data_IF_922160232833
#
_entry.id   IF_922160232833
#
_cell.length_a   1.000
_cell.length_b   1.000
_cell.length_c   1.000
_cell.angle_alpha   90.00
_cell.angle_beta   90.00
_cell.angle_gamma   90.00
#
_symmetry.space_group_name_H-M   'P 1'
#
loop_
_entity.id
_entity.type
_entity.pdbx_description
1 polymer ?
#
# COMPACT_ATOMS: atom_id res chain seq x y z
N UNK A 1 5.20 16.79 -5.96
CA UNK A 1 4.39 16.63 -4.93
C UNK A 1 3.12 17.63 -5.16
N UNK A 2 3.30 18.57 -4.99
CA UNK A 2 2.78 19.69 -4.81
C UNK A 2 1.36 20.03 -5.78
N UNK A 3 1.36 19.55 -6.76
CA UNK A 3 0.25 19.40 -7.64
C UNK A 3 -0.62 17.69 -7.23
N UNK A 4 -0.03 17.00 -6.82
CA UNK A 4 -0.76 15.62 -6.45
C UNK A 4 -1.72 15.57 -4.80
N UNK A 5 -0.63 16.46 -4.01
CA UNK A 5 -1.27 17.45 -2.90
C UNK A 5 -1.94 17.84 -2.93
N UNK A 6 -2.30 19.03 -4.06
CA UNK A 6 -3.59 20.18 -3.84
C UNK A 6 -4.36 18.90 -4.56
N UNK A 7 -4.46 18.10 -5.15
CA UNK A 7 -5.64 17.27 -6.18
C UNK A 7 -6.61 16.28 -4.63
N UNK A 8 -5.27 15.89 -3.84
CA UNK A 8 -5.60 14.68 -2.46
C UNK A 8 -6.43 16.08 -1.56
N UNK A 9 -5.81 17.13 -1.13
CA UNK A 9 -6.48 18.13 -0.60
C UNK A 9 -8.09 18.77 -1.18
N UNK A 10 -8.53 18.80 -2.31
CA UNK A 10 -9.42 19.12 -2.99
C UNK A 10 -10.73 17.71 -2.92
N UNK A 11 -10.15 16.56 -2.82
CA UNK A 11 -11.01 15.47 -3.14
C UNK A 11 -11.13 15.40 -1.54
N UNK A 12 -10.57 15.38 -0.65
CA UNK A 12 -10.76 15.74 0.92
C UNK A 12 -11.92 16.48 1.26
N UNK A 13 -12.12 17.99 0.86
CA UNK A 13 -12.85 18.97 0.87
C UNK A 13 -14.13 18.48 0.20
N UNK A 14 -13.86 18.02 -1.05
CA UNK A 14 -15.17 17.83 -2.08
C UNK A 14 -16.05 16.51 -1.00
N UNK A 15 -15.29 15.53 -1.10
CA UNK A 15 -15.74 13.97 -0.84
C UNK A 15 -16.16 13.91 0.84
N UNK A 16 -15.48 14.27 2.29
CA UNK A 16 -15.34 14.50 3.42
C UNK A 16 -15.25 13.44 3.70
N UNK A 17 -14.14 12.33 3.54
CA UNK A 17 -14.11 10.96 3.30
C UNK A 17 -13.67 10.48 4.95
N UNK A 18 -14.19 9.70 5.52
CA UNK A 18 -13.98 9.10 7.35
C UNK A 18 -12.45 8.78 7.41
N UNK A 19 -12.29 7.98 6.15
CA UNK A 19 -10.84 7.46 6.00
C UNK A 19 -10.14 7.64 4.48
N UNK A 20 -9.03 7.50 4.48
CA UNK A 20 -7.94 6.89 3.13
C UNK A 20 -7.30 5.38 2.57
N UNK A 21 -7.62 4.68 1.91
CA UNK A 21 -6.90 3.89 1.36
C UNK A 21 -6.05 3.83 0.19
N UNK A 22 -4.46 3.51 0.79
CA UNK A 22 -4.09 3.43 -0.28
C UNK A 22 -3.21 1.89 -0.69
N UNK A 23 -2.61 1.93 -1.90
CA UNK A 23 -1.75 0.78 -2.65
C UNK A 23 -0.75 1.20 -3.19
N UNK A 24 0.74 0.47 -3.03
CA UNK A 24 2.01 1.00 -3.39
C UNK A 24 2.24 2.38 -3.37
N UNK A 25 2.38 2.73 -4.37
CA UNK A 25 2.55 4.54 -4.52
C UNK A 25 1.44 5.83 -3.85
N UNK A 26 0.12 4.82 -4.01
CA UNK A 26 -0.74 5.19 -3.48
C UNK A 26 -0.77 5.50 -1.90
N UNK A 27 -0.46 4.41 -1.08
CA UNK A 27 0.03 4.33 0.15
C UNK A 27 1.13 5.57 0.69
N UNK A 28 2.11 5.40 -0.32
CA UNK A 28 3.05 6.77 -0.29
C UNK A 28 2.46 8.15 -0.19
N UNK A 29 1.59 7.91 -0.99
CA UNK A 29 1.11 9.76 -1.46
C UNK A 29 0.09 9.80 -0.32
N UNK A 30 -0.93 9.23 -0.03
CA UNK A 30 -1.46 9.23 1.31
C UNK A 30 -0.63 9.22 2.59
N UNK A 31 0.75 8.55 3.17
CA UNK A 31 1.32 8.57 4.28
C UNK A 31 1.72 10.16 4.20
N UNK A 32 2.41 10.85 2.74
CA UNK A 32 2.91 12.30 2.70
C UNK A 32 1.85 13.34 3.03
N UNK A 33 0.69 12.96 2.63
CA UNK A 33 -0.87 13.70 3.15
C UNK A 33 -0.74 13.76 4.81
N UNK A 34 -0.68 12.41 4.82
CA UNK A 34 -1.19 12.78 6.45
C UNK A 34 -0.32 12.97 7.35
N UNK A 35 0.80 13.64 7.28
CA UNK A 35 2.41 13.73 7.33
C UNK A 35 2.54 15.49 7.17
N UNK A 36 1.52 16.11 5.83
CA UNK A 36 1.57 17.12 5.62
C UNK A 36 0.68 18.02 6.51
N UNK A 37 -0.40 16.96 6.94
CA UNK A 37 -2.34 17.62 7.29
C UNK A 37 -1.44 17.60 9.20
N UNK A 38 -0.74 16.78 9.50
CA UNK A 38 -0.08 16.92 10.76
C UNK A 38 0.20 18.11 11.18
N UNK A 39 1.53 18.18 9.91
CA UNK A 39 2.27 19.52 10.45
C UNK A 39 1.36 20.86 10.49
N UNK A 40 0.58 20.87 9.02
CA UNK A 40 -0.82 22.14 8.79
C UNK A 40 -1.17 22.88 10.32
N UNK A 41 -1.26 21.99 11.22
CA UNK A 41 -2.28 22.36 12.33
C UNK A 41 -2.09 23.37 13.37
N UNK A 42 -3.18 24.27 13.28
CA UNK A 42 -2.69 25.63 13.98
C UNK A 42 -2.04 25.69 15.40
N UNK A 43 -0.75 25.85 15.86
CA UNK A 43 -0.55 26.55 16.99
C UNK A 43 0.55 27.38 16.76
N UNK A 44 0.69 28.73 16.68
CA UNK A 44 1.46 29.95 16.16
C UNK A 44 1.73 30.45 15.25
N UNK A 45 0.48 31.51 14.60
CA UNK A 45 0.83 32.61 14.20
C UNK A 45 1.93 32.54 13.03
N UNK A 46 1.74 31.74 12.32
CA UNK A 46 2.35 31.76 10.44
C UNK A 46 1.36 32.15 9.91
N UNK A 47 1.25 33.47 9.76
CA UNK A 47 0.76 34.32 8.34
C UNK A 47 1.47 33.38 7.41
N UNK A 48 0.27 33.14 6.37
CA UNK A 48 0.27 32.77 4.66
C UNK A 48 1.67 33.31 4.50
N UNK A 49 2.93 32.46 4.30
CA UNK A 49 3.61 33.12 3.40
C UNK A 49 3.57 32.10 2.22
N UNK A 50 3.27 33.26 1.42
CA UNK A 50 3.16 33.20 -0.33
C UNK A 50 2.30 32.19 -1.12
N UNK A 51 1.93 31.32 -0.24
CA UNK A 51 0.41 31.31 -1.23
C UNK A 51 -0.82 32.02 -1.92
N UNK A 52 -0.55 32.53 -3.54
CA UNK A 52 -1.30 33.46 -3.61
C UNK A 52 -2.98 33.46 -3.11
N UNK A 53 -3.31 34.27 -2.89
CA UNK A 53 -4.37 34.54 -2.29
C UNK A 53 -6.22 34.15 -3.40
N UNK A 54 -6.81 33.05 -3.24
CA UNK A 54 -7.46 32.81 -4.03
C UNK A 54 -8.02 33.71 -4.37
N UNK A 55 -8.54 33.82 -6.00
CA UNK A 55 -9.13 34.82 -6.38
C UNK A 55 -10.69 35.73 -5.52
N UNK A 56 -10.55 36.71 -5.70
CA UNK A 56 -10.93 37.75 -4.69
C UNK A 56 -12.61 37.56 -5.15
N UNK A 57 -13.50 36.25 -4.10
CA UNK A 57 -14.63 36.22 -5.14
C UNK A 57 -15.59 34.39 -4.59
N UNK A 58 -14.28 34.05 -4.08
CA UNK A 58 -14.68 32.52 -3.44
C UNK A 58 -14.79 32.75 -2.50
N UNK A 59 -16.48 32.43 -1.33
CA UNK A 59 -16.41 32.24 0.22
C UNK A 59 -14.92 31.83 0.54
N UNK A 60 -14.94 30.91 1.88
CA UNK A 60 -14.48 30.43 2.25
C UNK A 60 -14.61 29.04 2.29
N UNK A 61 -13.14 28.42 2.04
CA UNK A 61 -13.27 26.85 1.52
C UNK A 61 -13.23 26.29 2.55
N UNK A 62 -14.16 25.17 2.64
CA UNK A 62 -14.59 23.61 3.35
C UNK A 62 -13.75 23.59 4.47
N UNK A 63 -13.61 23.26 5.69
CA UNK A 63 -12.42 22.36 6.45
C UNK A 63 -12.15 21.74 5.85
N UNK A 64 -10.90 21.13 6.04
CA UNK A 64 -10.76 19.74 6.11
C UNK A 64 -11.15 18.37 6.83
N UNK A 65 -11.65 17.37 6.71
CA UNK A 65 -12.23 16.73 7.73
C UNK A 65 -11.19 15.68 8.19
N UNK A 66 -11.23 15.57 9.64
CA UNK A 66 -10.87 14.57 10.58
C UNK A 66 -11.03 13.51 9.88
N UNK A 67 -9.88 12.77 9.13
CA UNK A 67 -9.47 11.42 9.04
C UNK A 67 -9.73 10.73 10.43
N UNK A 68 -10.07 9.48 10.21
CA UNK A 68 -10.65 8.23 11.23
C UNK A 68 -9.41 7.76 11.10
N UNK A 69 -9.74 6.97 10.13
CA UNK A 69 -8.54 6.18 10.00
C UNK A 69 -7.55 5.92 8.19
N UNK A 70 -6.81 5.18 8.53
CA UNK A 70 -5.61 5.01 7.23
C UNK A 70 -5.15 3.82 6.48
N UNK A 71 -5.33 3.30 5.60
CA UNK A 71 -4.90 2.02 5.46
C UNK A 71 -4.06 2.03 4.53
N UNK A 72 -3.04 1.29 4.75
CA UNK A 72 -1.58 1.79 4.16
C UNK A 72 -0.94 0.57 3.12
N UNK A 73 -1.41 0.10 2.71
CA UNK A 73 -0.89 -1.55 1.99
C UNK A 73 0.78 -1.15 0.86
N UNK A 74 2.03 -1.86 1.13
CA UNK A 74 3.03 -1.73 0.31
C UNK A 74 3.23 -0.54 0.19
N UNK A 75 2.99 0.61 1.23
CA UNK A 75 3.86 1.77 0.68
C UNK A 75 5.12 1.70 1.65
N UNK A 76 5.92 3.12 0.63
CA UNK A 76 7.77 2.75 1.34
C UNK A 76 7.57 4.27 1.10
N UNK A 77 8.89 4.37 1.62
CA UNK A 77 9.29 6.09 1.70
C UNK A 77 9.67 6.74 0.43
N UNK A 78 9.21 7.89 0.15
CA UNK A 78 9.58 8.72 -0.80
C UNK A 78 11.29 8.47 -1.55
N UNK A 79 11.90 8.42 -2.55
CA UNK A 79 13.02 8.17 -2.87
C UNK A 79 13.84 9.85 -2.74
N UNK A 80 12.92 10.97 -2.85
CA UNK A 80 13.28 11.79 -2.70
C UNK A 80 13.65 12.68 -1.55
N UNK A 81 14.58 12.92 -1.26
CA UNK A 81 14.93 12.98 0.42
C UNK A 81 14.42 14.10 0.67
N UNK A 82 13.85 15.32 0.02
CA UNK A 82 13.30 16.72 0.37
C UNK A 82 11.40 16.02 0.57
N UNK A 83 11.08 15.55 -0.14
CA UNK A 83 10.22 14.48 0.11
C UNK A 83 10.14 13.43 1.35
N UNK A 84 10.85 12.82 0.95
CA UNK A 84 11.17 11.89 2.98
C UNK A 84 11.02 12.79 3.92
N UNK A 85 11.37 14.01 3.95
CA UNK A 85 11.59 14.93 5.12
C UNK A 85 10.16 15.21 5.56
N UNK A 86 9.74 15.84 4.65
CA UNK A 86 7.96 15.86 5.02
C UNK A 86 7.15 14.80 6.03
N UNK A 87 8.01 13.34 5.67
CA UNK A 87 7.44 12.37 6.23
C UNK A 87 7.69 12.07 7.55
N UNK A 88 9.00 12.19 7.65
CA UNK A 88 9.76 12.31 8.83
C UNK A 88 9.13 13.48 10.15
N UNK A 89 9.09 14.45 9.30
CA UNK A 89 8.66 16.00 10.55
C UNK A 89 7.15 15.82 10.62
N UNK A 90 5.85 15.61 9.64
CA UNK A 90 5.09 15.16 10.16
C UNK A 90 4.42 14.53 10.98
N UNK A 91 5.54 13.29 10.59
CA UNK A 91 5.09 11.96 11.83
C UNK A 91 6.03 12.01 12.96
N UNK A 92 7.13 13.18 13.12
CA UNK A 92 7.58 13.89 14.65
C UNK A 92 6.64 15.44 14.90
N UNK A 93 6.08 15.62 14.21
CA UNK A 93 4.99 17.15 15.05
C UNK A 93 3.89 16.46 15.26
N UNK A 94 3.53 14.71 14.71
CA UNK A 94 2.06 14.13 15.65
C UNK A 94 2.53 13.16 16.82
N UNK A 95 3.76 13.01 16.66
CA UNK A 95 3.85 12.17 18.35
C UNK A 95 4.20 13.73 19.45
N UNK A 96 4.44 14.63 19.27
CA UNK A 96 4.89 15.77 20.24
C UNK A 96 3.38 16.52 20.23
N UNK A 97 2.48 16.31 19.65
CA UNK A 97 1.39 16.87 19.57
C UNK A 97 1.01 18.12 18.75
N UNK A 98 1.95 18.59 18.23
CA UNK A 98 1.92 20.32 18.18
C UNK A 98 1.43 19.95 16.25
N UNK A 99 0.18 19.17 15.87
CA UNK A 99 0.02 19.08 14.85
C UNK A 99 -1.49 18.26 15.44
N UNK A 100 -2.45 18.38 14.09
CA UNK A 100 -3.66 17.37 13.63
C UNK A 100 -3.28 16.00 14.19
N UNK A 101 -4.17 15.75 15.24
CA UNK A 101 -3.76 14.38 14.93
C UNK A 101 -3.63 13.36 14.30
N UNK A 102 -3.34 12.44 14.06
CA UNK A 102 -3.11 11.15 13.10
C UNK A 102 -4.25 10.48 12.80
N UNK A 103 -4.84 10.17 12.12
CA UNK A 103 -5.56 8.78 12.06
C UNK A 103 -5.03 7.70 12.46
N UNK A 104 -6.07 6.68 12.96
CA UNK A 104 -5.82 5.26 13.02
C UNK A 104 -4.61 4.94 11.93
N UNK A 105 -4.07 3.98 11.82
CA UNK A 105 -2.94 3.82 10.48
C UNK A 105 -2.57 1.98 11.02
N UNK A 106 -3.41 1.29 9.67
CA UNK A 106 -3.07 0.04 9.60
C UNK A 106 -2.17 -0.30 7.97
N UNK A 107 -0.64 -0.57 8.11
CA UNK A 107 0.06 -0.79 7.75
C UNK A 107 0.00 -2.07 7.37
N UNK A 108 0.03 -1.93 5.75
CA UNK A 108 -0.64 -4.11 5.59
C UNK A 108 1.01 -4.60 4.76
N UNK A 109 1.23 -5.25 4.76
CA UNK A 109 2.82 -5.93 3.92
C UNK A 109 2.64 -7.23 3.37
N UNK A 110 3.72 -7.49 2.92
CA UNK A 110 3.38 -9.14 1.69
C UNK A 110 4.88 -9.32 2.31
N UNK A 111 4.84 -10.97 2.57
CA UNK A 111 5.96 -11.69 3.05
C UNK A 111 6.72 -11.86 1.70
N UNK A 112 6.18 -11.88 0.79
CA UNK A 112 6.67 -12.38 -0.46
C UNK A 112 6.47 -11.13 -1.59
N UNK A 113 6.57 -9.60 -1.03
CA UNK A 113 6.40 -8.66 -2.36
C UNK A 113 7.69 -8.58 -2.00
N UNK A 114 8.08 -8.43 -3.65
CA UNK A 114 9.71 -8.53 -4.30
C UNK A 114 9.75 -6.53 -4.90
N UNK A 115 8.83 -6.04 -4.63
CA UNK A 115 8.73 -4.53 -5.32
C UNK A 115 8.78 -3.81 -4.64
N UNK A 116 8.10 -3.85 -3.49
CA UNK A 116 8.07 -3.11 -2.12
C UNK A 116 8.52 -4.06 -0.92
N UNK A 117 9.53 -4.66 -0.40
CA UNK A 117 9.45 -5.60 0.46
C UNK A 117 9.37 -4.98 2.14
N UNK A 118 9.10 -5.59 2.87
CA UNK A 118 8.28 -5.35 3.97
C UNK A 118 8.97 -4.62 5.10
N UNK A 119 10.38 -4.74 4.59
CA UNK A 119 11.23 -3.53 5.42
C UNK A 119 11.15 -2.43 5.17
N UNK A 120 10.61 -1.92 3.58
CA UNK A 120 10.45 -0.48 2.59
C UNK A 120 9.01 0.10 3.92
N UNK A 121 8.37 -0.66 3.92
CA UNK A 121 7.04 0.04 4.52
C UNK A 121 7.16 -0.10 5.75
N UNK A 122 7.92 -0.61 6.50
CA UNK A 122 8.08 -0.95 7.88
C UNK A 122 8.65 0.72 8.03
N UNK A 123 9.29 0.78 7.34
CA UNK A 123 10.62 2.19 7.15
C UNK A 123 9.75 3.19 7.17
N UNK A 124 8.46 2.98 6.12
CA UNK A 124 7.48 4.05 6.17
C UNK A 124 6.80 4.36 7.49
N UNK A 125 6.12 3.41 8.06
CA UNK A 125 5.42 3.28 9.32
C UNK A 125 6.33 3.95 10.19
N UNK A 126 7.47 3.35 10.72
CA UNK A 126 8.33 4.13 12.00
C UNK A 126 8.40 5.37 11.84
N UNK A 127 7.93 6.17 10.71
CA UNK A 127 7.73 7.82 11.01
C UNK A 127 7.10 7.83 11.93
N UNK A 128 5.88 7.10 11.61
CA UNK A 128 4.95 7.58 12.53
C UNK A 128 4.64 7.51 13.57
N UNK A 129 4.16 8.05 15.08
CA UNK A 129 4.03 7.56 15.93
C UNK A 129 3.27 6.16 16.54
N UNK A 130 4.03 5.29 17.41
CA UNK A 130 3.58 3.90 17.55
C UNK A 130 2.28 3.92 18.35
N UNK A 131 1.90 4.73 18.71
CA UNK A 131 0.11 4.77 19.56
C UNK A 131 -0.75 5.09 18.15
N UNK A 132 -0.64 5.37 16.86
CA UNK A 132 -1.52 5.60 15.87
C UNK A 132 -1.46 4.62 15.30
N UNK A 133 -0.45 3.30 15.30
CA UNK A 133 0.11 1.63 13.69
C UNK A 133 -0.18 1.01 14.44
N UNK A 134 -1.02 0.37 13.70
CA UNK A 134 -1.14 -1.08 13.38
C UNK A 134 -0.39 -1.70 12.44
N UNK A 135 0.38 -2.53 12.50
CA UNK A 135 0.46 -3.15 11.13
C UNK A 135 -0.02 -5.00 10.66
N UNK A 136 -0.38 -5.11 9.58
CA UNK A 136 -0.64 -6.33 9.50
C UNK A 136 0.18 -7.18 8.42
N UNK A 137 0.85 -8.41 8.27
CA UNK A 137 2.25 -9.16 7.45
C UNK A 137 1.05 -10.22 6.73
N UNK A 138 0.64 -10.24 5.84
CA UNK A 138 0.05 -11.52 4.71
C UNK A 138 1.30 -11.88 3.72
N UNK A 139 1.24 -13.43 3.43
CA UNK A 139 2.15 -14.47 2.80
C UNK A 139 2.04 -14.37 1.25
N UNK A 140 1.58 -12.88 0.76
CA UNK A 140 1.12 -12.68 -0.33
C UNK A 140 2.50 -11.73 -0.71
N UNK A 141 2.59 -11.57 -2.11
CA UNK A 141 3.34 -10.76 -2.63
C UNK A 141 2.89 -8.93 -2.85
N UNK A 142 2.90 -8.20 -3.86
CA UNK A 142 2.50 -6.81 -3.94
C UNK A 142 0.95 -6.49 -4.33
N UNK A 143 0.34 -6.87 -3.76
CA UNK A 143 -1.54 -6.92 -3.70
C UNK A 143 -1.80 -6.86 -2.40
N UNK A 144 -3.30 -6.24 -2.83
CA UNK A 144 -4.09 -5.88 -1.22
C UNK A 144 -5.01 -7.47 -0.91
N UNK A 145 -4.47 -7.96 0.21
CA UNK A 145 -4.95 -9.30 0.24
C UNK A 145 -6.50 -9.89 0.69
N UNK A 146 -7.21 -9.48 -0.73
CA UNK A 146 -8.71 -9.38 -0.09
C UNK A 146 -9.21 -10.81 -0.17
N UNK A 147 -8.61 -11.94 -0.61
CA UNK A 147 -8.85 -13.15 -0.23
C UNK A 147 -8.95 -13.62 0.76
N UNK A 148 -8.61 -13.30 2.10
CA UNK A 148 -7.90 -13.94 3.24
C UNK A 148 -9.41 -13.51 4.52
N UNK A 149 -9.95 -14.68 4.84
CA UNK A 149 -10.49 -14.30 5.90
C UNK A 149 -10.01 -13.46 6.75
N UNK A 150 -8.86 -13.81 7.10
CA UNK A 150 -8.02 -13.08 8.45
C UNK A 150 -7.86 -11.26 8.15
N UNK A 151 -7.48 -11.04 6.98
CA UNK A 151 -7.14 -9.89 6.64
C UNK A 151 -8.74 -8.88 6.69
N UNK A 152 -9.70 -9.97 6.43
CA UNK A 152 -11.16 -9.11 6.46
C UNK A 152 -11.56 -9.04 8.13
N UNK A 153 -10.90 -10.17 9.05
CA UNK A 153 -11.23 -10.38 10.14
C UNK A 153 -10.46 -9.09 11.02
N UNK A 154 -9.09 -8.85 10.21
CA UNK A 154 -8.53 -7.37 10.98
C UNK A 154 -8.83 -6.34 10.89
N UNK A 155 -9.42 -5.89 9.68
CA UNK A 155 -9.78 -4.90 8.79
C UNK A 155 -11.18 -4.26 9.70
N UNK A 156 -12.13 -5.01 9.84
CA UNK A 156 -12.76 -4.83 10.57
C UNK A 156 -13.04 -4.57 12.10
N UNK A 157 -11.63 -5.53 12.65
CA UNK A 157 -11.83 -4.98 14.21
C UNK A 157 -10.96 -3.92 14.51
N UNK A 158 -10.09 -3.15 13.51
CA UNK A 158 -9.21 -2.38 13.31
C UNK A 158 -10.76 -0.86 13.19
N UNK A 159 -11.08 -1.32 12.08
CA UNK A 159 -12.31 -0.02 11.70
C UNK A 159 -13.21 0.40 12.80
N UNK A 160 -13.43 -1.21 13.52
CA UNK A 160 -14.25 -0.94 15.00
C UNK A 160 -13.46 -0.40 15.77
N UNK A 161 -12.70 -0.57 16.44
CA UNK A 161 -11.51 0.34 17.56
C UNK A 161 -11.44 1.64 17.19
N UNK A 162 -11.18 2.00 16.06
CA UNK A 162 -11.13 3.26 15.68
C UNK A 162 -12.07 4.37 15.38
N UNK A 163 -13.11 3.81 15.26
CA UNK A 163 -14.65 4.36 15.58
C UNK A 163 -15.04 4.42 16.60
N UNK A 164 -14.73 3.26 17.60
CA UNK A 164 -15.32 3.72 19.25
C UNK A 164 -13.95 4.85 19.56
N UNK A 165 -12.73 5.38 18.77
CA UNK A 165 -11.93 6.30 19.58
C UNK A 165 -10.70 5.54 20.22
N UNK A 166 -11.14 3.91 20.44
CA UNK A 166 -10.13 3.25 21.28
C UNK A 166 -8.73 3.17 21.01
N UNK A 167 -7.66 2.37 21.55
CA UNK A 167 -6.26 2.41 21.09
C UNK A 167 -6.26 1.69 19.42
N UNK A 168 -5.78 1.75 18.93
CA UNK A 168 -5.42 0.94 17.94
C UNK A 168 -4.83 -0.23 18.44
N UNK A 169 -5.12 -1.57 17.69
CA UNK A 169 -5.08 -2.88 17.89
C UNK A 169 -3.89 -3.02 17.63
N UNK A 170 -2.58 -3.86 18.24
CA UNK A 170 -1.17 -4.30 17.97
C UNK A 170 -1.11 -5.00 16.32
N UNK A 171 0.23 -4.87 16.38
CA UNK A 171 0.70 -5.83 15.27
C UNK A 171 0.22 -7.35 15.07
N UNK A 172 -0.21 -7.49 13.69
CA UNK A 172 -1.02 -9.12 13.78
C UNK A 172 0.21 -9.08 12.68
N UNK A 173 0.71 -10.59 12.52
CA UNK A 173 1.37 -11.27 11.55
C UNK A 173 0.06 -12.38 11.65
N UNK A 174 -0.07 -12.59 10.17
CA UNK A 174 -1.41 -13.55 9.41
C UNK A 174 -0.24 -14.69 8.73
N UNK A 175 -0.31 -15.55 9.60
CA UNK A 175 0.62 -16.74 9.01
C UNK A 175 -0.09 -17.10 7.71
N UNK A 176 0.17 -16.55 6.99
CA UNK A 176 -0.65 -17.05 5.32
C UNK A 176 -0.24 -19.08 4.90
N UNK A 177 -1.16 -19.51 5.13
CA UNK A 177 -1.50 -20.66 4.40
C UNK A 177 -1.33 -20.09 2.71
N UNK A 178 -0.21 -21.39 2.27
CA UNK A 178 0.29 -21.19 0.77
C UNK A 178 -0.88 -20.49 -0.16
N UNK A 179 -0.36 -19.75 -0.37
CA UNK A 179 -0.76 -18.66 -2.20
C UNK A 179 -1.47 -19.49 -2.93
N UNK A 180 -3.14 -19.64 -3.36
CA UNK A 180 -3.00 -20.44 -4.78
C UNK A 180 -2.57 -20.18 -5.79
N UNK A 181 -2.11 -18.87 -6.03
CA UNK A 181 -0.78 -18.65 -6.70
C UNK A 181 0.27 -19.89 -6.80
N UNK A 182 0.42 -20.87 -5.84
CA UNK A 182 1.61 -21.59 -5.87
C UNK A 182 0.94 -22.95 -6.65
N UNK A 183 -0.47 -23.20 -6.42
CA UNK A 183 -0.96 -24.32 -6.48
C UNK A 183 -1.71 -24.12 -8.10
N UNK A 184 -1.67 -23.01 -8.88
CA UNK A 184 -1.64 -23.04 -10.23
C UNK A 184 0.01 -23.02 -10.90
N UNK A 185 0.50 -22.52 -10.65
CA UNK A 185 1.96 -23.28 -10.72
C UNK A 185 2.81 -25.02 -10.95
N UNK A 186 2.22 -25.14 -9.54
CA UNK A 186 2.18 -26.55 -9.74
C UNK A 186 1.65 -27.44 -10.61
N UNK A 187 0.09 -27.33 -11.15
CA UNK A 187 -0.66 -27.57 -12.06
C UNK A 187 -0.08 -27.38 -13.54
N UNK A 188 0.65 -26.34 -13.68
CA UNK A 188 1.04 -26.43 -14.69
C UNK A 188 3.26 -26.63 -14.95
N UNK A 189 3.32 -26.98 -14.10
CA UNK A 189 4.86 -28.11 -13.77
C UNK A 189 4.17 -29.80 -14.41
N UNK A 190 3.42 -29.93 -13.36
CA UNK A 190 2.71 -31.39 -13.81
C UNK A 190 1.94 -31.52 -15.11
N UNK A 191 1.50 -30.81 -15.83
CA UNK A 191 1.17 -30.35 -17.29
C UNK A 191 2.55 -30.39 -17.88
N UNK A 192 3.08 -29.72 -18.12
CA UNK A 192 4.82 -29.87 -19.07
C UNK A 192 5.40 -30.94 -18.80
N UNK A 193 5.78 -31.74 -17.75
CA UNK A 193 6.42 -33.29 -17.64
C UNK A 193 5.38 -34.22 -17.73
N UNK A 194 4.37 -33.84 -18.14
CA UNK A 194 3.58 -35.11 -18.98
C UNK A 194 3.71 -35.47 -20.56
N UNK A 195 4.00 -33.73 -21.11
CA UNK A 195 4.07 -34.28 -22.35
C UNK A 195 5.45 -34.44 -23.19
N UNK A 196 6.91 -35.18 -22.10
CA UNK A 196 7.51 -35.29 -22.95
C UNK A 196 8.48 -36.70 -22.65
N UNK A 197 7.23 -37.75 -22.48
CA UNK A 197 7.54 -39.46 -22.50
C UNK A 197 6.68 -39.76 -23.17
N UNK A 198 6.28 -39.17 -24.61
CA UNK A 198 5.89 -39.84 -26.25
C UNK A 198 6.91 -40.69 -26.76
N UNK A 199 7.94 -41.34 -26.83
CA UNK A 199 8.61 -41.86 -27.73
C UNK A 199 7.93 -42.87 -28.55
N UNK A 200 7.72 -42.77 -29.65
CA UNK A 200 7.49 -43.95 -30.70
C UNK A 200 8.30 -44.51 -31.30
N UNK A 201 8.71 -45.47 -31.69
CA UNK A 201 9.78 -46.44 -32.20
C UNK A 201 9.54 -46.65 -33.82
N UNK A 202 11.12 -46.28 -33.95
CA UNK A 202 11.10 -46.53 -35.79
C UNK A 202 10.86 -48.45 -35.94
N UNK A 203 10.89 -48.19 -37.24
CA UNK A 203 11.04 -49.69 -38.23
C UNK A 203 12.12 -49.34 -39.23
N UNK A 204 13.00 -50.14 -38.99
CA UNK A 204 14.23 -50.31 -40.15
C UNK A 204 13.32 -51.47 -41.57
N UNK A 205 13.52 -50.26 -42.55
CA UNK A 205 14.13 -50.87 -43.74
C UNK A 205 14.02 -52.11 -44.32
N UNK A 206 13.76 -52.24 -45.46
CA UNK A 206 13.54 -53.44 -46.70
C UNK A 206 14.11 -52.51 -48.20
N UNK A 207 15.29 -53.41 -48.52
CA UNK A 207 15.83 -53.26 -49.96
C UNK A 207 15.00 -53.75 -50.87
N UNK A 208 15.52 -53.05 -51.99
CA UNK A 208 15.34 -53.44 -53.28
C UNK A 208 15.81 -52.49 -54.67
N UNK A 209 16.93 -53.18 -55.04
CA UNK A 209 17.59 -51.83 -56.07
C UNK A 209 16.94 -52.84 -58.14
N UNK A 210 17.61 -51.78 -58.86
CA UNK A 210 17.41 -51.90 -59.74
C UNK A 210 17.04 -50.54 -60.82
N UNK A 211 18.41 -49.92 -61.74
CA UNK A 211 18.72 -49.95 -62.92
C UNK A 211 18.12 -48.32 -63.28
N UNK A 212 18.94 -47.50 -63.45
CA UNK A 212 19.95 -47.21 -64.79
C UNK A 212 19.63 -47.07 -66.22
N UNK A 213 19.41 -45.69 -66.74
CA UNK A 213 19.98 -45.33 -67.74
C UNK A 213 19.67 -44.06 -68.21
N UNK A 214 21.10 -43.46 -68.61
CA UNK A 214 21.07 -41.93 -69.42
C UNK A 214 19.79 -41.15 -69.43
#
# INVERSE_FOLDING_TARGET
WDVAQASLVAALREHQPDGLLGFSQGATAAALLLAHLAEAAPGTGAEATGEAAPPSGAGPLPPLPRLKVAILVAGFMPRDTRVAELVRRGGAAAAVGSGLPLPACLFVTGTTDVLVPSERSLALAACFPPSAVSTLTHGGAHLVPTCSGEFKLTLTAFLDAAAAGGPVPPAHTVQGGASPAAALSASQSAASLASANGAAPEPATLVAAAAAAK
#
